data_IF_684685239308
#
_entry.id   IF_684685239308
#
_cell.length_a   1.000
_cell.length_b   1.000
_cell.length_c   1.000
_cell.angle_alpha   90.00
_cell.angle_beta   90.00
_cell.angle_gamma   90.00
#
_symmetry.space_group_name_H-M   'P 1'
#
loop_
_entity.id
_entity.type
_entity.pdbx_description
1 polymer ?
#
# COMPACT_ATOMS: atom_id res chain seq x y z
N UNK A 1 -17.52 -10.65 16.00
CA UNK A 1 -16.34 -9.86 16.38
C UNK A 1 -16.25 -8.93 17.18
N UNK A 2 -15.54 -9.10 17.83
CA UNK A 2 -14.96 -8.52 19.34
C UNK A 2 -13.83 -7.35 19.56
N UNK A 3 -14.49 -6.27 19.28
CA UNK A 3 -13.63 -5.34 19.65
C UNK A 3 -12.47 -5.39 20.34
N UNK A 4 -11.31 -4.88 19.69
CA UNK A 4 -10.28 -4.32 20.50
C UNK A 4 -10.45 -3.61 21.32
N UNK A 5 -11.41 -3.17 22.27
CA UNK A 5 -11.45 -2.33 23.15
C UNK A 5 -10.73 -1.91 24.10
N UNK A 6 -9.36 -1.48 24.14
CA UNK A 6 -8.50 -1.09 24.82
C UNK A 6 -7.28 -0.44 24.54
N UNK A 7 -7.57 0.48 22.98
CA UNK A 7 -6.60 1.41 22.78
C UNK A 7 -7.78 2.95 23.30
N UNK A 8 -7.76 3.41 24.43
CA UNK A 8 -8.29 4.78 24.54
C UNK A 8 -7.98 5.36 22.99
N UNK A 9 -8.50 6.65 22.31
CA UNK A 9 -8.38 7.69 21.10
C UNK A 9 -7.21 8.61 21.79
N UNK A 10 -5.46 7.79 22.14
CA UNK A 10 -4.68 8.87 22.40
C UNK A 10 -4.63 10.02 21.38
N UNK A 11 -5.18 10.96 22.08
CA UNK A 11 -5.15 12.04 21.01
C UNK A 11 -3.59 12.51 20.77
N UNK A 12 -2.59 12.08 21.29
CA UNK A 12 -1.27 12.51 21.31
C UNK A 12 -0.56 11.73 20.23
N UNK A 13 -1.74 10.50 19.69
CA UNK A 13 -0.96 9.73 18.65
C UNK A 13 -1.22 9.84 17.27
N UNK A 14 -1.63 11.27 17.07
CA UNK A 14 -2.13 11.73 15.34
C UNK A 14 -2.31 13.22 15.70
N UNK A 15 -2.42 13.89 14.38
CA UNK A 15 -1.70 15.46 13.97
C UNK A 15 -2.80 15.04 12.73
N UNK A 16 -3.68 17.01 13.27
CA UNK A 16 -4.10 17.61 11.80
C UNK A 16 -3.94 18.57 10.87
N UNK A 17 -3.44 17.74 9.46
CA UNK A 17 -3.23 18.76 8.68
C UNK A 17 -3.96 19.92 8.41
N UNK A 18 -3.30 20.94 7.35
CA UNK A 18 -4.02 22.12 7.06
C UNK A 18 -5.51 22.00 6.43
N UNK A 19 -5.45 20.84 5.35
CA UNK A 19 -6.20 20.58 4.13
C UNK A 19 -5.93 18.47 3.98
N UNK A 20 -6.93 18.09 3.36
CA UNK A 20 -7.06 16.92 2.99
C UNK A 20 -5.16 16.19 2.63
N UNK A 21 -5.04 15.20 3.34
CA UNK A 21 -3.57 14.66 3.13
C UNK A 21 -4.03 13.75 1.43
N UNK A 22 -3.38 13.34 0.59
CA UNK A 22 -3.19 12.72 -0.23
C UNK A 22 -2.32 11.26 -0.24
N UNK A 23 -0.90 11.74 0.30
CA UNK A 23 0.09 10.83 0.29
C UNK A 23 1.37 11.41 1.09
N UNK A 24 1.60 10.17 2.05
CA UNK A 24 2.57 10.77 3.64
C UNK A 24 4.00 9.69 2.96
N UNK A 25 4.79 10.10 3.48
CA UNK A 25 6.22 8.95 3.37
C UNK A 25 7.09 9.88 5.14
N UNK A 26 7.58 8.59 5.70
CA UNK A 26 8.57 8.67 6.37
C UNK A 26 10.15 9.40 6.25
N UNK A 27 10.55 10.35 7.26
CA UNK A 27 12.08 10.46 6.69
C UNK A 27 12.90 9.34 6.84
N UNK A 28 13.44 8.88 5.96
CA UNK A 28 14.60 7.86 6.10
C UNK A 28 15.52 7.47 7.41
N UNK A 29 16.30 8.87 7.83
CA UNK A 29 17.17 8.56 8.80
C UNK A 29 16.79 10.03 10.04
N UNK A 30 15.33 10.67 10.22
CA UNK A 30 15.40 11.38 11.11
C UNK A 30 13.94 11.10 11.53
N UNK A 31 13.27 11.55 12.96
CA UNK A 31 12.03 11.06 13.11
C UNK A 31 11.15 12.52 12.69
N UNK A 32 10.87 12.20 11.31
CA UNK A 32 9.73 13.07 10.70
C UNK A 32 8.95 12.19 9.27
N UNK A 33 7.55 13.08 9.55
CA UNK A 33 6.64 12.73 7.79
C UNK A 33 6.55 13.54 7.30
N UNK A 34 6.30 13.54 6.11
CA UNK A 34 5.94 14.37 5.03
C UNK A 34 4.61 13.99 4.91
N UNK A 35 3.81 15.52 4.13
CA UNK A 35 2.61 14.74 3.85
C UNK A 35 2.41 15.89 2.69
N UNK A 36 1.50 15.36 1.57
CA UNK A 36 1.05 16.27 0.80
C UNK A 36 -0.46 16.62 0.43
N UNK A 37 -0.92 18.00 0.47
CA UNK A 37 -1.88 18.29 0.66
C UNK A 37 -2.82 18.23 -0.68
N UNK A 38 -4.64 18.46 -0.67
CA UNK A 38 -5.03 18.89 -1.66
C UNK A 38 -5.20 20.31 -2.10
N UNK A 39 -4.15 20.81 -1.55
CA UNK A 39 -4.25 22.47 -2.15
C UNK A 39 -2.85 22.70 -2.72
N UNK A 40 -2.33 21.89 -3.30
CA UNK A 40 -0.47 21.51 -3.29
C UNK A 40 0.33 22.16 -2.60
N UNK A 41 -0.07 22.22 -1.11
CA UNK A 41 1.16 22.32 -0.05
C UNK A 41 1.65 20.87 0.38
N UNK A 42 2.43 21.31 1.09
CA UNK A 42 3.37 20.07 1.33
C UNK A 42 3.56 20.78 3.10
N UNK A 43 3.08 19.47 4.18
CA UNK A 43 3.96 19.81 5.45
C UNK A 43 4.78 18.71 6.00
N UNK A 44 5.97 19.33 6.94
CA UNK A 44 6.20 18.31 7.74
C UNK A 44 6.05 18.28 9.19
N UNK A 45 6.20 17.17 9.55
CA UNK A 45 5.95 16.94 11.07
C UNK A 45 7.08 16.08 11.79
N UNK A 46 7.42 16.58 12.75
CA UNK A 46 7.81 15.51 13.75
C UNK A 46 6.77 13.97 14.35
N UNK A 47 7.51 13.11 14.01
CA UNK A 47 6.71 11.54 14.60
C UNK A 47 7.15 12.02 15.66
N UNK A 48 5.64 11.09 16.97
CA UNK A 48 5.53 11.10 18.16
C UNK A 48 6.70 10.60 18.93
N UNK A 49 7.22 10.68 20.39
CA UNK A 49 8.85 9.92 20.80
C UNK A 49 8.26 9.84 22.26
N UNK A 50 8.89 9.27 22.80
CA UNK A 50 9.10 8.88 24.23
C UNK A 50 10.32 9.98 24.92
N UNK A 51 10.03 11.05 25.59
CA UNK A 51 10.57 11.56 26.43
C UNK A 51 11.80 10.82 27.23
N UNK A 52 12.83 10.00 26.51
CA UNK A 52 13.76 9.71 27.95
C UNK A 52 15.18 10.48 27.22
N UNK A 53 14.91 11.47 26.31
CA UNK A 53 16.40 12.72 26.43
C UNK A 53 16.06 13.62 26.58
N UNK A 54 15.74 14.28 27.62
CA UNK A 54 15.82 15.40 28.64
C UNK A 54 17.23 15.83 28.73
N UNK A 55 18.45 15.92 27.93
CA UNK A 55 19.65 17.00 28.03
C UNK A 55 18.92 18.23 28.01
N UNK A 56 18.66 18.33 29.51
CA UNK A 56 18.45 19.95 29.68
C UNK A 56 19.96 20.07 30.56
N UNK A 57 21.06 20.84 29.25
CA UNK A 57 21.32 21.70 30.14
C UNK A 57 21.28 23.03 30.90
N UNK A 58 20.72 22.62 32.04
CA UNK A 58 20.94 24.02 32.90
C UNK A 58 21.61 23.65 34.14
N UNK A 59 22.73 24.81 34.18
CA UNK A 59 23.23 25.19 35.43
C UNK A 59 22.61 25.66 36.45
N UNK A 60 22.90 25.23 37.57
CA UNK A 60 22.96 25.77 39.17
C UNK A 60 22.44 24.50 40.17
N UNK A 61 23.54 25.17 40.97
CA UNK A 61 23.83 25.02 42.56
C UNK A 61 22.64 24.19 43.57
N UNK A 62 23.14 23.00 43.79
CA UNK A 62 23.72 22.78 45.45
C UNK A 62 22.26 23.21 46.37
N UNK A 63 21.34 22.33 46.84
CA UNK A 63 21.38 22.07 48.29
C UNK A 63 20.50 20.27 48.66
N UNK A 64 20.97 20.37 49.13
CA UNK A 64 21.04 18.76 49.81
C UNK A 64 19.42 18.57 50.72
N UNK A 65 18.92 17.45 50.48
CA UNK A 65 17.90 17.16 51.44
C UNK A 65 17.66 15.41 51.09
N UNK A 66 17.91 14.70 52.15
CA UNK A 66 17.76 13.32 52.59
C UNK A 66 16.00 13.07 52.98
N UNK A 67 15.19 12.92 52.47
CA UNK A 67 14.39 11.92 52.83
C UNK A 67 13.74 10.34 51.93
N UNK A 68 14.46 9.45 52.40
CA UNK A 68 14.06 7.77 51.49
C UNK A 68 12.20 7.96 51.53
N UNK A 69 11.76 7.69 50.87
CA UNK A 69 10.53 6.89 50.67
C UNK A 69 10.37 6.40 49.46
N UNK A 70 10.29 4.86 49.79
CA UNK A 70 10.73 3.49 48.36
C UNK A 70 9.02 3.97 48.05
N UNK A 71 8.35 4.46 46.91
CA UNK A 71 7.15 4.43 46.00
C UNK A 71 7.61 3.88 45.12
N UNK A 72 7.16 2.73 44.64
CA UNK A 72 7.11 2.12 43.16
C UNK A 72 6.58 3.26 42.20
N UNK A 73 6.77 3.82 41.73
CA UNK A 73 5.96 4.70 40.69
C UNK A 73 5.94 4.17 39.33
N UNK A 74 5.57 3.86 39.14
CA UNK A 74 5.07 3.51 37.23
C UNK A 74 5.22 4.52 36.55
N UNK A 75 6.45 4.96 36.10
CA UNK A 75 6.70 6.32 35.76
C UNK A 75 6.18 5.68 33.79
N UNK A 76 5.12 6.88 34.07
CA UNK A 76 4.21 6.36 32.97
C UNK A 76 4.95 7.44 31.68
N UNK A 77 5.88 7.18 30.76
CA UNK A 77 6.37 8.31 29.92
C UNK A 77 5.40 8.67 29.37
N UNK A 78 5.59 9.90 29.44
CA UNK A 78 4.83 10.66 28.90
C UNK A 78 4.88 10.97 26.72
N UNK A 79 3.97 10.63 26.15
CA UNK A 79 4.23 10.28 24.66
C UNK A 79 4.42 12.45 24.24
N UNK A 80 5.44 12.51 23.26
CA UNK A 80 5.33 13.68 23.19
C UNK A 80 4.62 14.41 21.73
N UNK A 81 3.77 14.64 21.55
CA UNK A 81 2.73 14.62 20.43
C UNK A 81 3.31 15.45 18.88
N UNK A 82 2.80 15.19 18.10
CA UNK A 82 4.07 15.49 16.34
C UNK A 82 3.65 16.74 16.92
N UNK A 83 4.43 17.65 16.06
CA UNK A 83 4.55 19.22 15.48
C UNK A 83 4.77 19.24 14.37
N UNK A 84 4.18 20.48 13.79
CA UNK A 84 4.47 20.79 12.41
C UNK A 84 5.55 21.79 12.70
N UNK A 85 6.77 21.21 11.24
CA UNK A 85 7.86 21.82 11.77
C UNK A 85 8.41 22.71 10.11
N UNK A 86 7.45 22.34 9.39
CA UNK A 86 7.90 23.21 8.30
C UNK A 86 6.22 23.11 7.64
N UNK A 87 5.94 24.12 6.59
CA UNK A 87 4.88 24.24 5.39
C UNK A 87 5.72 24.71 4.32
N UNK A 88 5.40 23.91 2.93
CA UNK A 88 5.78 24.82 1.92
C UNK A 88 4.91 24.27 0.78
N UNK A 89 5.01 25.14 0.17
CA UNK A 89 3.94 25.41 -1.18
C UNK A 89 4.51 25.82 -2.22
N UNK A 90 4.82 25.12 -3.51
CA UNK A 90 5.15 25.03 -4.60
C UNK A 90 4.33 24.44 -5.77
N UNK A 91 3.38 23.96 -5.66
CA UNK A 91 1.96 23.23 -6.43
C UNK A 91 1.31 24.13 -6.78
N UNK A 92 0.36 24.43 -7.38
CA UNK A 92 -0.74 25.10 -7.83
C UNK A 92 -2.01 24.30 -7.76
N UNK A 93 -1.79 23.29 -7.45
CA UNK A 93 -2.46 22.18 -7.46
C UNK A 93 -2.42 20.81 -6.85
N UNK A 94 -3.40 20.32 -6.10
CA UNK A 94 -2.89 18.86 -5.26
C UNK A 94 -1.85 18.83 -5.41
N UNK A 95 -0.87 18.30 -4.23
CA UNK A 95 0.06 17.62 -4.51
C UNK A 95 -0.23 15.88 -3.92
N UNK A 96 0.10 14.99 -4.99
CA UNK A 96 -0.99 13.61 -4.83
C UNK A 96 0.30 12.35 -4.59
N UNK A 97 1.54 12.89 -5.07
CA UNK A 97 2.53 12.09 -4.43
C UNK A 97 4.03 12.58 -4.03
N UNK A 98 4.11 11.96 -2.71
CA UNK A 98 5.36 12.35 -1.64
C UNK A 98 6.32 11.17 -1.96
N UNK A 99 7.95 11.66 -2.11
CA UNK A 99 8.66 10.51 -1.30
C UNK A 99 9.73 11.05 -1.09
N UNK A 100 10.75 10.87 -0.36
CA UNK A 100 11.69 11.21 0.11
C UNK A 100 13.03 10.53 -0.61
N UNK A 101 13.76 11.32 -0.30
CA UNK A 101 15.11 10.69 -1.01
C UNK A 101 15.63 9.60 -0.04
N UNK A 102 16.29 8.30 -0.56
CA UNK A 102 16.76 6.95 -0.12
C UNK A 102 17.53 7.67 1.22
N UNK A 103 18.74 8.50 1.10
CA UNK A 103 19.36 9.47 2.05
C UNK A 103 18.65 10.01 2.95
N UNK A 104 17.06 10.43 2.54
CA UNK A 104 17.09 12.23 3.43
C UNK A 104 17.54 12.94 3.25
N UNK A 105 18.12 13.49 2.03
CA UNK A 105 18.64 14.75 1.74
C UNK A 105 17.64 15.52 1.65
N UNK A 106 16.74 15.27 0.54
CA UNK A 106 15.43 15.81 -0.08
C UNK A 106 14.07 14.93 -0.19
N UNK A 107 13.12 15.60 -1.10
CA UNK A 107 11.52 15.43 -1.00
C UNK A 107 11.36 15.66 -2.62
N UNK A 108 10.62 14.36 -3.15
CA UNK A 108 10.28 14.56 -4.41
C UNK A 108 8.71 14.97 -4.22
N UNK A 109 7.88 15.98 -4.83
CA UNK A 109 7.05 15.94 -4.89
C UNK A 109 6.36 15.78 -6.24
N UNK A 110 5.24 15.25 -6.55
CA UNK A 110 4.01 15.50 -7.61
C UNK A 110 2.73 15.73 -7.55
N UNK A 111 2.55 16.42 -8.65
CA UNK A 111 1.19 17.38 -8.52
C UNK A 111 0.01 17.23 -9.28
N UNK A 112 -1.25 17.04 -9.67
CA UNK A 112 -2.27 17.18 -10.29
C UNK A 112 -1.96 18.57 -11.21
N UNK A 113 -0.85 19.21 -11.31
CA UNK A 113 -1.04 20.56 -11.84
C UNK A 113 0.12 19.54 -12.99
N UNK A 114 0.64 18.62 -13.34
CA UNK A 114 1.70 17.86 -13.69
C UNK A 114 2.80 18.34 -13.86
N UNK A 115 3.17 18.64 -12.90
CA UNK A 115 4.61 18.85 -12.43
C UNK A 115 4.91 17.90 -11.52
N UNK A 116 6.58 17.94 -11.17
CA UNK A 116 7.47 17.38 -10.49
C UNK A 116 8.17 18.61 -9.65
N UNK A 117 8.80 17.97 -8.57
CA UNK A 117 9.66 19.18 -7.65
C UNK A 117 10.43 18.28 -6.77
N UNK A 118 11.63 18.72 -6.57
CA UNK A 118 12.85 18.25 -5.40
C UNK A 118 13.05 19.49 -4.71
N UNK A 119 13.07 19.30 -3.39
CA UNK A 119 13.12 20.47 -2.12
C UNK A 119 13.93 19.59 -1.05
N UNK A 120 14.87 20.50 -0.71
CA UNK A 120 16.16 20.09 0.19
C UNK A 120 15.33 19.91 1.65
N UNK A 121 16.28 19.94 2.26
CA UNK A 121 15.54 19.28 4.13
C UNK A 121 15.41 21.15 4.44
N UNK A 122 15.57 21.99 4.08
CA UNK A 122 15.60 23.26 4.81
C UNK A 122 14.03 23.98 3.88
N UNK A 123 13.43 22.81 3.17
CA UNK A 123 11.58 23.61 2.14
C UNK A 123 12.40 24.14 1.25
N UNK A 124 13.13 24.10 0.23
CA UNK A 124 13.46 25.30 -0.91
C UNK A 124 13.41 24.46 -2.01
N UNK A 125 12.83 24.56 -3.09
CA UNK A 125 12.74 23.88 -4.23
C UNK A 125 13.87 24.10 -4.81
N UNK A 126 15.05 23.02 -5.13
CA UNK A 126 16.14 22.90 -5.58
C UNK A 126 15.64 22.52 -7.08
N UNK A 127 14.72 22.00 -7.76
CA UNK A 127 14.85 21.45 -8.91
C UNK A 127 13.23 21.06 -9.35
N UNK A 128 12.47 21.73 -10.64
CA UNK A 128 11.29 21.60 -10.72
C UNK A 128 11.28 21.76 -12.07
N UNK A 129 10.70 20.53 -12.60
CA UNK A 129 9.83 20.80 -14.16
C UNK A 129 7.87 21.22 -13.79
N UNK A 130 7.57 22.08 -14.79
CA UNK A 130 6.20 22.44 -14.96
C UNK A 130 6.07 21.75 -15.92
N UNK A 131 4.69 20.86 -16.31
CA UNK A 131 4.51 20.29 -17.75
C UNK A 131 5.67 19.18 -17.76
N UNK A 132 5.99 18.55 -16.37
CA UNK A 132 6.28 16.56 -16.75
C UNK A 132 5.77 15.77 -16.83
N UNK A 133 4.53 15.67 -17.02
CA UNK A 133 3.38 15.02 -17.45
C UNK A 133 2.27 15.60 -18.25
N UNK A 134 1.52 14.54 -18.83
CA UNK A 134 0.87 15.28 -19.82
C UNK A 134 -0.78 15.21 -19.33
N UNK A 135 -0.63 14.59 -18.21
CA UNK A 135 -1.73 14.42 -17.19
C UNK A 135 -0.95 14.48 -16.05
N UNK A 136 -2.37 14.35 -14.66
CA UNK A 136 -1.81 14.51 -13.18
C UNK A 136 -1.21 13.18 -12.65
N UNK A 137 -0.20 13.75 -12.09
CA UNK A 137 0.94 12.62 -11.14
C UNK A 137 0.19 11.83 -10.26
N UNK A 138 0.24 10.45 -10.45
CA UNK A 138 -0.14 9.76 -9.10
C UNK A 138 0.69 9.08 -8.27
N UNK A 139 1.90 8.88 -8.77
CA UNK A 139 2.84 7.96 -8.02
C UNK A 139 4.23 8.45 -8.21
N UNK A 140 5.04 8.48 -6.94
CA UNK A 140 6.57 9.12 -7.08
C UNK A 140 7.08 8.20 -6.20
N UNK A 141 8.20 7.44 -6.71
CA UNK A 141 9.21 6.80 -5.54
C UNK A 141 10.61 7.29 -5.93
N UNK A 142 11.49 6.87 -5.27
CA UNK A 142 12.86 7.20 -5.15
C UNK A 142 13.63 6.26 -6.12
N UNK A 143 14.57 6.77 -6.68
CA UNK A 143 15.80 5.50 -7.39
C UNK A 143 16.71 5.67 -6.67
N UNK A 144 17.65 5.14 -7.47
CA UNK A 144 19.39 5.65 -6.89
C UNK A 144 19.47 6.97 -7.11
N UNK A 145 20.65 7.75 -6.31
CA UNK A 145 21.05 8.92 -5.36
C UNK A 145 20.47 9.74 -6.89
N UNK A 146 19.87 10.54 -6.57
CA UNK A 146 19.73 12.00 -7.43
C UNK A 146 18.47 11.54 -8.30
N UNK A 147 17.71 10.17 -8.35
CA UNK A 147 17.38 9.85 -9.41
C UNK A 147 15.73 9.43 -8.72
N UNK A 148 14.70 9.71 -9.48
CA UNK A 148 13.11 9.44 -9.10
C UNK A 148 12.51 8.82 -9.96
N UNK A 149 11.43 8.11 -10.29
CA UNK A 149 10.25 7.77 -11.12
C UNK A 149 8.98 8.61 -10.32
N UNK A 150 8.04 8.79 -11.35
CA UNK A 150 7.11 9.18 -11.49
C UNK A 150 5.73 8.46 -12.56
N UNK A 151 4.62 8.36 -12.30
CA UNK A 151 3.36 8.03 -12.69
C UNK A 151 2.40 8.81 -12.83
N UNK A 152 1.71 9.11 -13.63
CA UNK A 152 0.46 9.48 -13.97
C UNK A 152 -0.82 8.93 -14.39
N UNK A 153 -1.76 9.63 -14.83
CA UNK A 153 -3.57 9.23 -14.73
C UNK A 153 -3.38 8.28 -16.43
N UNK A 154 -2.71 8.78 -17.26
CA UNK A 154 -2.59 8.11 -18.28
C UNK A 154 -1.59 7.04 -19.13
N UNK A 155 -1.17 6.43 -17.92
CA UNK A 155 -0.23 5.28 -17.53
C UNK A 155 0.81 5.20 -18.14
N UNK A 156 1.70 6.70 -18.25
CA UNK A 156 2.74 6.73 -18.37
C UNK A 156 4.16 6.98 -17.61
N UNK A 157 4.90 6.22 -17.21
CA UNK A 157 5.97 6.27 -16.41
C UNK A 157 6.89 6.94 -16.95
N UNK A 158 8.02 7.57 -15.97
CA UNK A 158 8.99 8.36 -16.15
C UNK A 158 10.24 8.38 -15.35
N UNK A 159 11.39 8.63 -15.84
CA UNK A 159 12.42 8.72 -14.66
C UNK A 159 13.05 10.02 -15.03
N UNK A 160 13.48 10.55 -13.77
CA UNK A 160 14.12 11.95 -13.39
C UNK A 160 15.52 11.54 -12.74
N UNK A 161 16.52 12.71 -13.50
CA UNK A 161 17.93 12.82 -12.92
C UNK A 161 17.93 14.05 -12.42
N UNK A 162 17.76 14.66 -11.31
CA UNK A 162 17.93 16.22 -11.13
C UNK A 162 19.31 16.63 -11.33
N UNK A 163 19.96 15.91 -11.73
CA UNK A 163 21.20 16.82 -12.71
C UNK A 163 20.72 17.47 -13.98
N UNK A 164 19.34 17.02 -14.70
CA UNK A 164 19.26 17.49 -16.05
C UNK A 164 17.65 17.56 -15.75
N UNK A 165 16.95 18.42 -17.09
CA UNK A 165 15.40 19.00 -16.84
C UNK A 165 15.00 17.99 -17.60
N UNK A 166 15.32 17.29 -18.75
CA UNK A 166 14.41 16.25 -18.71
C UNK A 166 14.51 14.90 -18.43
N UNK A 167 13.06 14.10 -18.80
CA UNK A 167 13.27 12.74 -18.15
C UNK A 167 14.71 11.70 -19.16
N UNK A 168 14.88 10.80 -18.42
CA UNK A 168 16.12 9.93 -18.71
C UNK A 168 15.27 8.89 -19.44
N UNK A 169 13.92 8.62 -18.96
CA UNK A 169 13.29 7.56 -19.86
C UNK A 169 11.74 8.32 -19.68
N UNK A 170 10.83 7.95 -21.27
CA UNK A 170 9.40 7.67 -20.77
C UNK A 170 8.72 6.93 -21.74
N UNK A 171 7.51 6.22 -20.44
CA UNK A 171 7.39 4.86 -21.57
C UNK A 171 5.56 4.69 -21.02
N UNK A 172 5.00 4.92 -22.07
CA UNK A 172 3.37 4.38 -21.98
C UNK A 172 2.98 2.95 -21.74
N UNK A 173 2.99 2.62 -20.54
CA UNK A 173 2.84 1.06 -20.27
C UNK A 173 1.15 0.55 -20.14
N UNK A 174 0.67 1.93 -19.96
CA UNK A 174 -1.08 1.41 -19.58
C UNK A 174 -1.90 2.22 -20.10
N UNK A 175 -3.33 2.00 -19.86
CA UNK A 175 -4.12 2.58 -20.85
C UNK A 175 -4.85 3.17 -19.83
N UNK A 176 -4.46 3.11 -18.34
CA UNK A 176 -5.02 3.77 -17.39
C UNK A 176 -4.32 4.23 -16.22
N UNK A 177 -4.50 4.92 -14.92
CA UNK A 177 -3.23 5.16 -14.42
C UNK A 177 -2.79 4.64 -13.32
N UNK A 178 -1.09 4.76 -13.40
CA UNK A 178 -0.27 4.18 -12.92
C UNK A 178 -0.66 4.64 -11.39
N UNK A 179 -0.89 3.04 -10.90
CA UNK A 179 -1.16 3.19 -9.33
C UNK A 179 0.18 3.54 -8.41
N UNK A 180 1.35 1.87 -8.15
CA UNK A 180 1.96 2.16 -7.93
C UNK A 180 3.23 1.51 -8.58
N UNK A 181 4.64 2.00 -7.95
CA UNK A 181 5.85 1.04 -8.36
C UNK A 181 6.68 0.38 -7.47
N UNK A 182 7.56 -0.33 -7.83
CA UNK A 182 8.46 -1.35 -6.59
C UNK A 182 9.20 -1.52 -7.40
N UNK A 183 10.30 -1.94 -7.33
CA UNK A 183 11.94 -2.24 -7.79
C UNK A 183 12.23 -3.88 -6.87
N UNK A 184 13.28 -4.48 -8.13
CA UNK A 184 14.34 -4.98 -7.02
C UNK A 184 15.68 -4.18 -6.51
N UNK A 185 15.85 -5.35 -5.79
CA UNK A 185 17.20 -4.49 -5.04
C UNK A 185 18.72 -3.67 -5.70
N UNK A 186 18.38 -4.60 -6.39
CA UNK A 186 19.53 -3.71 -7.73
C UNK A 186 19.02 -2.82 -8.68
N UNK A 187 17.77 -1.96 -8.76
CA UNK A 187 17.15 -1.47 -9.53
C UNK A 187 17.62 -1.25 -11.06
N UNK A 188 17.38 -2.90 -11.38
CA UNK A 188 18.02 -3.43 -12.63
C UNK A 188 16.46 -3.72 -13.61
N UNK A 189 15.37 -3.33 -12.67
CA UNK A 189 13.86 -3.58 -12.86
C UNK A 189 12.91 -3.13 -12.04
N UNK A 190 11.40 -2.71 -12.41
CA UNK A 190 11.18 -1.70 -12.60
C UNK A 190 9.51 -2.41 -12.42
N UNK A 191 8.52 -2.54 -11.37
CA UNK A 191 7.45 -3.38 -11.96
C UNK A 191 6.36 -1.90 -11.53
N UNK A 192 5.46 -2.09 -12.54
CA UNK A 192 4.31 -1.26 -12.27
C UNK A 192 2.73 -1.67 -12.22
N UNK A 193 2.02 -1.20 -11.20
CA UNK A 193 0.80 -1.97 -10.96
C UNK A 193 -0.08 -0.82 -11.91
N UNK A 194 -1.42 -1.05 -12.40
CA UNK A 194 -1.72 0.03 -13.22
C UNK A 194 -3.72 -0.43 -12.90
N UNK A 195 -4.28 0.79 -12.93
CA UNK A 195 -5.84 0.67 -12.83
C UNK A 195 -6.49 -0.31 -14.07
N UNK A 196 -5.68 -0.10 -15.31
CA UNK A 196 -6.30 -1.12 -16.23
C UNK A 196 -6.43 -2.42 -16.12
N UNK A 197 -5.93 -2.93 -14.71
CA UNK A 197 -5.41 -4.73 -14.38
C UNK A 197 -4.47 -5.01 -14.66
N UNK A 198 -3.42 -4.39 -15.50
CA UNK A 198 -1.90 -4.91 -15.77
C UNK A 198 -1.20 -4.49 -15.07
N UNK A 199 -0.09 -5.23 -14.76
CA UNK A 199 1.56 -5.02 -14.37
C UNK A 199 2.05 -5.07 -15.36
N UNK A 200 3.00 -3.95 -15.31
CA UNK A 200 3.94 -3.92 -16.47
C UNK A 200 5.71 -4.17 -16.07
N UNK A 201 6.90 -4.80 -16.56
CA UNK A 201 7.88 -5.04 -16.31
C UNK A 201 8.61 -4.20 -16.98
N UNK A 202 9.49 -3.22 -16.34
CA UNK A 202 11.03 -2.07 -17.19
C UNK A 202 11.73 -3.04 -17.29
N UNK A 203 12.56 -2.86 -17.63
CA UNK A 203 14.34 -3.09 -17.98
C UNK A 203 15.20 -1.97 -17.58
N UNK A 204 15.55 -1.06 -16.59
CA UNK A 204 15.43 0.02 -16.56
C UNK A 204 17.13 0.24 -16.91
N UNK A 205 17.85 -0.71 -17.40
CA UNK A 205 19.33 -0.41 -17.90
C UNK A 205 19.08 -0.26 -19.25
N UNK A 206 18.43 -1.19 -19.82
CA UNK A 206 17.58 -0.87 -21.26
C UNK A 206 16.80 0.07 -21.39
N UNK A 207 16.29 0.64 -20.74
CA UNK A 207 14.95 1.37 -20.83
C UNK A 207 13.98 1.48 -21.68
N UNK A 208 13.69 0.33 -21.55
CA UNK A 208 12.11 -0.31 -22.34
C UNK A 208 11.83 -1.52 -21.40
N UNK A 209 10.33 -1.48 -21.52
CA UNK A 209 9.10 -2.47 -21.47
C UNK A 209 9.61 -3.75 -21.67
N UNK A 210 9.60 -4.76 -20.95
CA UNK A 210 10.25 -6.18 -21.56
C UNK A 210 8.25 -7.23 -21.30
N UNK A 211 7.75 -6.80 -20.43
CA UNK A 211 6.58 -7.40 -20.26
C UNK A 211 5.56 -6.78 -19.83
N UNK A 212 4.07 -7.31 -20.29
CA UNK A 212 3.27 -6.68 -19.58
C UNK A 212 2.26 -7.94 -19.47
N UNK A 213 1.48 -8.08 -18.42
CA UNK A 213 0.49 -9.18 -18.01
C UNK A 213 -0.41 -8.96 -18.90
N UNK A 214 -1.22 -10.12 -19.30
CA UNK A 214 -2.65 -9.68 -19.58
C UNK A 214 -3.75 -8.73 -18.21
N UNK A 215 -4.56 -8.54 -18.52
CA UNK A 215 -5.70 -6.81 -18.57
C UNK A 215 -5.96 -8.44 -17.50
N UNK A 216 -6.40 -8.27 -15.94
CA UNK A 216 -7.35 -8.69 -15.32
C UNK A 216 -8.57 -7.81 -14.89
N UNK A 217 -9.83 -8.51 -15.04
CA UNK A 217 -10.81 -7.53 -14.72
C UNK A 217 -11.08 -6.84 -13.63
N UNK A 218 -9.93 -6.88 -12.65
CA UNK A 218 -10.01 -6.54 -11.44
C UNK A 218 -8.59 -5.36 -11.40
N UNK A 219 -8.73 -3.94 -10.90
CA UNK A 219 -7.72 -2.78 -11.15
C UNK A 219 -6.57 -3.12 -10.18
N UNK A 220 -5.62 -3.22 -10.40
CA UNK A 220 -4.49 -2.93 -9.54
C UNK A 220 -4.03 -2.41 -8.83
N UNK A 221 -4.36 -2.08 -7.77
CA UNK A 221 -4.19 -0.40 -7.41
C UNK A 221 -2.30 -0.17 -6.24
N UNK A 222 -2.17 -1.26 -5.47
CA UNK A 222 -0.95 -0.88 -4.39
C UNK A 222 -0.06 -2.49 -5.36
N UNK A 223 1.58 -2.07 -5.00
CA UNK A 223 2.15 -3.27 -5.44
C UNK A 223 3.13 -3.20 -4.56
N UNK A 224 4.09 -4.65 -4.44
CA UNK A 224 5.18 -4.93 -2.81
C UNK A 224 6.01 -5.54 -3.75
N UNK A 225 7.12 -5.85 -3.54
CA UNK A 225 8.07 -6.89 -3.86
C UNK A 225 8.50 -7.82 -2.19
N UNK A 226 8.54 -8.79 -2.23
CA UNK A 226 8.27 -9.80 -1.08
C UNK A 226 9.15 -11.32 -1.42
N UNK A 227 9.51 -11.87 0.02
CA UNK A 227 10.55 -12.71 -0.14
C UNK A 227 11.61 -12.58 -0.78
N UNK A 228 12.40 -11.75 -0.18
CA UNK A 228 14.16 -11.39 -1.01
C UNK A 228 13.86 -11.19 -2.37
N UNK A 229 12.56 -10.24 -2.95
CA UNK A 229 12.57 -9.86 -4.01
C UNK A 229 12.05 -11.36 -5.47
N UNK A 230 11.45 -12.63 -4.59
CA UNK A 230 11.39 -13.33 -5.35
C UNK A 230 9.53 -13.73 -5.61
N UNK A 231 8.53 -12.46 -4.86
CA UNK A 231 7.27 -13.11 -5.18
C UNK A 231 6.75 -11.00 -5.13
N UNK A 232 5.99 -10.95 -6.11
CA UNK A 232 5.22 -9.42 -6.17
C UNK A 232 4.06 -9.53 -5.60
N UNK A 233 3.53 -8.97 -4.59
CA UNK A 233 2.01 -8.98 -4.30
C UNK A 233 1.55 -7.45 -5.02
N UNK A 234 0.14 -7.36 -5.40
CA UNK A 234 -0.47 -6.68 -5.78
C UNK A 234 -1.88 -6.48 -4.98
N UNK A 235 -2.45 -5.75 -4.51
CA UNK A 235 -3.84 -5.21 -3.86
C UNK A 235 -4.43 -4.92 -4.73
N UNK A 236 -5.45 -5.25 -5.36
CA UNK A 236 -7.04 -5.33 -6.00
C UNK A 236 -7.80 -4.24 -5.43
N UNK A 237 -8.42 -4.01 -6.37
CA UNK A 237 -10.01 -3.31 -6.13
C UNK A 237 -11.02 -3.86 -5.34
N UNK A 238 -11.06 -5.41 -6.02
CA UNK A 238 -12.13 -6.00 -4.86
C UNK A 238 -11.76 -6.66 -3.95
N UNK A 239 -10.60 -6.17 -3.21
CA UNK A 239 -10.07 -6.60 -2.05
C UNK A 239 -9.10 -7.84 -1.91
N UNK A 240 -8.92 -8.38 -2.95
CA UNK A 240 -7.96 -9.55 -2.84
C UNK A 240 -6.41 -9.26 -3.07
N UNK A 241 -5.33 -10.21 -3.10
CA UNK A 241 -4.57 -9.74 -2.87
C UNK A 241 -3.38 -10.86 -4.00
N UNK A 242 -3.43 -10.17 -5.11
CA UNK A 242 -2.59 -11.21 -6.35
C UNK A 242 -1.05 -11.22 -5.94
N UNK A 243 -0.43 -12.92 -5.42
CA UNK A 243 0.55 -13.02 -5.53
C UNK A 243 1.21 -13.77 -6.78
N UNK A 244 2.21 -12.91 -7.68
CA UNK A 244 3.22 -13.44 -8.73
C UNK A 244 4.80 -13.71 -8.15
N UNK A 245 5.21 -14.56 -9.30
CA UNK A 245 6.62 -15.09 -8.56
C UNK A 245 7.61 -14.44 -9.81
N UNK A 246 8.28 -13.61 -8.83
CA UNK A 246 9.42 -13.40 -10.03
C UNK A 246 9.92 -13.64 -11.50
N UNK A 247 9.38 -13.61 -12.30
CA UNK A 247 10.15 -13.77 -13.61
C UNK A 247 9.00 -14.93 -14.35
N UNK A 248 8.02 -15.07 -13.77
CA UNK A 248 6.70 -16.00 -13.87
C UNK A 248 5.48 -14.95 -13.85
N UNK A 249 5.22 -14.24 -15.04
CA UNK A 249 4.49 -12.69 -15.29
C UNK A 249 3.39 -13.43 -15.75
N UNK A 250 3.07 -14.60 -16.48
CA UNK A 250 2.01 -14.79 -17.17
C UNK A 250 1.15 -15.45 -16.13
N UNK A 251 1.41 -16.00 -14.86
CA UNK A 251 0.03 -16.72 -14.65
C UNK A 251 0.46 -16.32 -13.21
N UNK A 252 -0.55 -16.07 -12.71
CA UNK A 252 -0.85 -16.16 -10.97
C UNK A 252 -0.25 -17.41 -10.07
N UNK A 253 0.57 -16.84 -9.23
CA UNK A 253 1.22 -17.99 -7.83
C UNK A 253 0.00 -18.40 -6.81
N UNK A 254 -1.07 -17.04 -6.63
CA UNK A 254 -1.76 -17.56 -5.71
C UNK A 254 -2.36 -15.99 -5.39
N UNK A 255 -3.56 -16.10 -4.82
CA UNK A 255 -4.47 -14.79 -4.58
C UNK A 255 -4.79 -15.24 -2.87
N UNK A 256 -4.97 -14.33 -1.88
CA UNK A 256 -5.43 -14.36 -0.55
C UNK A 256 -6.40 -13.24 -1.18
N UNK A 257 -7.47 -13.90 -0.50
CA UNK A 257 -8.83 -13.02 -0.54
C UNK A 257 -9.10 -12.93 1.10
N UNK A 258 -9.47 -11.64 1.39
CA UNK A 258 -10.19 -11.43 2.99
C UNK A 258 -9.96 -9.58 3.40
N UNK A 259 -9.98 -9.05 2.48
CA UNK A 259 -10.61 -7.39 2.43
C UNK A 259 -12.20 -7.43 1.94
N UNK A 260 -12.71 -7.07 2.73
CA UNK A 260 -13.98 -6.54 2.38
C UNK A 260 -14.49 -5.56 0.97
N UNK A 261 -13.28 -4.26 0.92
CA UNK A 261 -13.25 -3.28 -0.01
C UNK A 261 -11.66 -3.36 -0.89
N UNK A 262 -11.44 -2.57 -1.82
CA UNK A 262 -10.41 -2.41 -2.05
C UNK A 262 -9.07 -2.28 -1.30
N UNK A 263 -7.93 -2.86 -1.85
CA UNK A 263 -6.84 -2.58 -1.41
C UNK A 263 -5.63 -1.07 -1.86
N UNK A 264 -5.66 -0.32 -0.94
CA UNK A 264 -5.41 1.09 -1.69
C UNK A 264 -4.01 1.04 -1.49
N UNK A 265 -3.49 0.50 -0.18
CA UNK A 265 -1.94 0.61 0.08
C UNK A 265 -1.51 -0.53 0.44
N UNK A 266 -0.11 -0.74 0.54
CA UNK A 266 0.36 -1.74 1.02
C UNK A 266 2.17 -1.41 1.30
N UNK A 267 2.47 -1.74 2.48
CA UNK A 267 3.95 -1.90 3.06
C UNK A 267 4.53 -2.47 3.43
N UNK A 268 5.46 -2.98 2.93
CA UNK A 268 6.51 -4.21 3.98
C UNK A 268 7.38 -4.03 4.82
N UNK A 269 6.38 -4.66 6.45
CA UNK A 269 6.95 -4.88 7.28
C UNK A 269 8.10 -5.58 7.55
N UNK A 270 8.32 -6.73 7.05
CA UNK A 270 9.02 -7.94 6.21
C UNK A 270 9.16 -8.66 5.63
N UNK A 271 9.80 -9.42 5.33
CA UNK A 271 10.05 -10.69 4.31
C UNK A 271 9.04 -11.40 3.93
N UNK A 272 8.13 -11.67 5.22
CA UNK A 272 7.05 -12.64 5.17
C UNK A 272 5.62 -11.81 5.81
N UNK A 273 5.74 -10.67 6.41
CA UNK A 273 4.41 -9.80 6.50
C UNK A 273 4.39 -8.56 6.17
N UNK A 274 3.42 -8.24 5.66
CA UNK A 274 3.07 -6.88 5.11
C UNK A 274 2.03 -6.37 5.91
N UNK A 275 1.54 -4.86 5.48
CA UNK A 275 0.29 -4.17 6.00
C UNK A 275 -0.22 -3.87 5.29
N UNK A 276 -1.10 -4.08 5.00
CA UNK A 276 -2.72 -3.45 4.38
C UNK A 276 -3.40 -2.34 4.46
N UNK A 277 -3.37 -1.43 3.44
CA UNK A 277 -4.41 -0.64 4.23
C UNK A 277 -5.81 -0.46 3.23
N UNK A 278 -6.78 -0.77 3.37
CA UNK A 278 -8.12 -0.77 2.62
C UNK A 278 -9.05 0.43 2.90
N UNK A 279 -9.70 -0.02 1.80
CA UNK A 279 -11.18 0.92 1.90
C UNK A 279 -12.33 1.24 2.65
N UNK A 280 -12.13 -0.05 3.41
CA UNK A 280 -12.89 0.01 4.55
C UNK A 280 -12.64 0.70 6.08
N UNK A 281 -11.21 1.17 6.04
CA UNK A 281 -10.81 2.42 6.75
C UNK A 281 -9.51 1.34 7.85
N UNK A 282 -9.81 -0.43 7.68
CA UNK A 282 -9.28 -1.04 8.59
C UNK A 282 -7.40 -1.26 8.11
N UNK A 283 -6.49 -1.19 9.02
CA UNK A 283 -5.35 -1.34 8.54
C UNK A 283 -4.95 -2.82 9.43
N UNK A 284 -4.74 -3.89 7.78
CA UNK A 284 -4.43 -5.16 8.39
C UNK A 284 -3.22 -5.90 8.57
N UNK A 285 -2.36 -7.02 9.22
CA UNK A 285 -1.58 -7.50 8.87
C UNK A 285 -1.39 -8.93 7.99
N UNK A 286 -0.82 -9.11 7.00
CA UNK A 286 -0.57 -9.97 6.41
C UNK A 286 0.63 -10.89 6.02
N UNK A 287 0.12 -12.07 6.62
CA UNK A 287 1.42 -13.14 6.41
C UNK A 287 1.78 -14.06 4.62
N UNK A 288 2.51 -14.04 4.23
CA UNK A 288 3.09 -14.50 3.28
C UNK A 288 3.86 -15.60 3.77
N UNK A 289 2.86 -17.31 3.35
CA UNK A 289 3.62 -18.62 3.49
C UNK A 289 3.09 -19.14 5.26
N UNK A 290 2.52 -18.76 6.19
CA UNK A 290 0.94 -19.39 5.59
C UNK A 290 0.37 -18.07 4.79
N UNK A 291 -0.41 -18.20 3.58
CA UNK A 291 -0.89 -16.83 3.14
C UNK A 291 -2.16 -16.69 3.48
N UNK A 292 -2.41 -15.57 4.96
CA UNK A 292 -3.63 -15.37 5.90
C UNK A 292 -3.47 -14.16 6.56
N UNK A 293 -4.65 -13.80 6.85
CA UNK A 293 -5.07 -12.66 7.63
C UNK A 293 -4.49 -12.83 9.08
N UNK A 294 -3.32 -12.16 9.12
CA UNK A 294 -2.46 -12.22 11.11
C UNK A 294 -3.71 -11.53 12.14
N UNK A 295 -4.37 -10.21 11.60
CA UNK A 295 -4.40 -9.49 12.67
C UNK A 295 -4.90 -7.99 11.77
N UNK A 296 -5.88 -7.33 12.94
CA UNK A 296 -5.24 -5.70 12.54
C UNK A 296 -4.49 -4.66 13.58
N UNK A 297 -4.22 -3.78 13.29
CA UNK A 297 -3.41 -2.63 13.83
C UNK A 297 -4.44 -1.52 14.29
N UNK A 298 -5.14 -1.15 13.15
CA UNK A 298 -6.06 0.02 13.92
C UNK A 298 -7.37 0.32 12.62
N UNK A 299 -8.23 1.12 12.93
CA UNK A 299 -9.07 1.49 11.96
C UNK A 299 -9.10 3.11 11.98
N UNK A 300 -9.33 3.85 11.00
CA UNK A 300 -9.89 5.21 10.73
C UNK A 300 -11.34 5.68 11.17
N UNK A 301 -12.45 6.45 11.44
CA UNK A 301 -13.19 6.91 11.49
C UNK A 301 -14.20 5.50 10.38
N UNK A 302 -15.48 5.19 10.48
CA UNK A 302 -15.93 4.15 9.65
C UNK A 302 -16.43 5.15 8.77
N UNK A 303 -16.18 4.01 7.58
CA UNK A 303 -16.88 4.50 6.17
C UNK A 303 -15.28 5.40 5.30
N UNK A 304 -14.03 6.26 6.30
CA UNK A 304 -13.27 6.87 5.44
C UNK A 304 -12.10 5.43 5.07
N UNK A 305 -11.88 5.77 3.73
CA UNK A 305 -10.75 4.58 3.13
C UNK A 305 -9.56 5.05 3.84
N UNK A 306 -8.68 3.78 3.90
CA UNK A 306 -7.06 3.81 3.83
C UNK A 306 -6.46 4.86 2.75
N UNK A 307 -6.12 6.10 2.51
CA UNK A 307 -5.75 6.13 1.14
C UNK A 307 -3.46 5.87 1.42
N UNK A 308 -3.06 6.16 2.34
CA UNK A 308 -1.65 5.72 2.26
C UNK A 308 -1.72 5.07 3.89
N UNK A 309 -0.75 4.02 3.83
CA UNK A 309 0.18 3.92 4.94
C UNK A 309 1.64 3.67 4.78
N UNK A 310 2.40 4.45 5.80
CA UNK A 310 3.59 4.75 5.82
C UNK A 310 4.90 4.17 6.64
N UNK A 311 5.78 3.43 6.71
CA UNK A 311 6.36 2.72 8.00
C UNK A 311 7.55 3.74 8.14
N UNK A 312 7.68 4.09 9.56
CA UNK A 312 9.04 4.46 10.56
C UNK A 312 10.39 3.75 9.78
N UNK A 313 11.69 4.30 10.24
CA UNK A 313 12.63 4.08 9.75
C UNK A 313 13.17 2.86 10.70
N UNK A 314 12.84 2.69 11.98
CA UNK A 314 12.95 1.82 13.20
C UNK A 314 11.76 0.66 13.50
N UNK A 315 10.88 0.60 12.10
CA UNK A 315 9.54 0.11 11.56
C UNK A 315 8.80 0.06 13.13
N UNK A 316 9.23 1.02 14.21
CA UNK A 316 8.25 0.65 15.40
C UNK A 316 6.93 1.59 15.08
N UNK A 317 6.72 2.62 14.28
CA UNK A 317 5.48 3.53 13.96
C UNK A 317 5.43 3.04 12.69
N UNK A 318 3.91 2.93 12.85
CA UNK A 318 3.18 3.02 10.99
C UNK A 318 2.43 4.34 10.99
N UNK A 319 2.29 5.58 10.02
CA UNK A 319 1.99 6.60 9.45
C UNK A 319 0.43 6.12 8.81
N UNK A 320 -0.70 6.68 9.04
CA UNK A 320 -1.60 6.08 8.14
C UNK A 320 -2.64 7.12 8.00
N UNK A 321 -3.06 7.76 6.74
CA UNK A 321 -3.93 8.70 6.05
C UNK A 321 -5.10 8.34 5.58
N UNK A 322 -6.20 9.17 5.75
CA UNK A 322 -7.54 8.88 5.40
C UNK A 322 -8.05 10.48 4.87
N UNK A 323 -9.45 10.14 4.72
CA UNK A 323 -10.54 11.91 4.38
C UNK A 323 -10.86 12.41 5.54
N UNK A 324 -9.75 12.51 6.49
CA UNK A 324 -10.18 12.84 8.45
C UNK A 324 -9.39 13.79 8.40
N UNK A 325 -8.42 14.35 7.45
CA UNK A 325 -7.26 15.33 7.52
C UNK A 325 -6.53 15.31 8.52
N UNK A 326 -6.12 13.84 8.97
CA UNK A 326 -4.89 13.81 9.96
C UNK A 326 -4.09 12.45 9.77
N UNK A 327 -3.05 12.63 10.15
CA UNK A 327 -2.11 11.19 9.83
C UNK A 327 -2.24 10.70 11.82
N UNK A 328 -2.46 9.69 11.85
CA UNK A 328 -2.92 8.59 13.00
C UNK A 328 -1.59 7.95 12.91
N UNK A 329 -1.13 7.89 13.83
CA UNK A 329 0.08 6.71 14.33
C UNK A 329 -0.25 5.51 15.16
N UNK A 330 0.21 4.63 14.86
CA UNK A 330 -0.07 3.33 15.33
C UNK A 330 1.45 2.72 15.59
N UNK A 331 1.51 2.30 17.14
CA UNK A 331 2.91 1.68 17.44
C UNK A 331 2.56 0.45 17.28
N UNK A 332 3.66 -0.31 16.35
CA UNK A 332 3.93 -1.73 16.08
C UNK A 332 5.13 -2.48 16.72
N UNK A 333 5.37 -1.61 17.76
CA UNK A 333 6.44 -2.39 18.59
C UNK A 333 6.79 -3.80 18.89
N UNK A 334 5.36 -4.15 19.49
CA UNK A 334 4.45 -5.44 19.87
C UNK A 334 4.99 -6.45 18.84
N UNK A 335 4.71 -6.18 17.20
CA UNK A 335 5.36 -7.24 16.15
C UNK A 335 6.86 -7.58 16.12
N UNK A 336 7.67 -6.34 16.44
CA UNK A 336 8.95 -6.52 16.66
C UNK A 336 9.77 -7.54 17.79
N UNK A 337 8.88 -7.15 19.28
CA UNK A 337 9.11 -8.48 20.01
C UNK A 337 8.96 -9.43 20.22
N UNK A 338 7.35 -10.09 18.95
CA UNK A 338 7.27 -11.15 18.67
C UNK A 338 8.54 -12.37 18.23
N UNK A 339 8.73 -11.28 17.44
CA UNK A 339 9.82 -12.17 16.79
C UNK A 339 11.14 -12.33 17.56
N UNK A 340 11.49 -11.03 18.42
CA UNK A 340 12.92 -11.47 19.05
C UNK A 340 12.74 -12.69 19.82
N UNK A 341 11.69 -13.23 20.87
CA UNK A 341 11.42 -14.17 21.20
C UNK A 341 11.65 -15.30 20.79
N UNK A 342 11.51 -15.43 19.85
CA UNK A 342 12.23 -16.44 19.21
C UNK A 342 10.88 -18.31 18.94
N UNK A 343 10.61 -18.64 18.37
CA UNK A 343 9.82 -19.94 17.29
C UNK A 343 8.77 -20.17 18.88
N UNK A 344 8.39 -19.52 19.66
CA UNK A 344 7.60 -20.24 20.97
C UNK A 344 6.25 -19.09 20.40
N UNK A 345 5.44 -20.40 19.05
CA UNK A 345 4.41 -19.91 18.80
C UNK A 345 3.15 -18.66 19.57
N UNK A 346 3.47 -17.33 19.36
CA UNK A 346 2.23 -16.41 19.83
C UNK A 346 1.43 -16.74 18.40
N UNK A 347 0.45 -17.65 19.34
CA UNK A 347 -1.04 -17.41 18.44
C UNK A 347 -1.97 -16.55 18.19
N UNK A 348 -1.62 -15.36 17.55
CA UNK A 348 -2.14 -14.42 17.37
C UNK A 348 -3.93 -13.80 17.45
N UNK A 349 -3.97 -15.99 17.58
CA UNK A 349 -5.88 -15.94 17.82
C UNK A 349 -6.29 -16.33 18.84
N UNK A 350 -4.77 -15.87 20.23
CA UNK A 350 -4.92 -16.33 21.64
C UNK A 350 -5.54 -14.43 22.09
N UNK A 351 -5.05 -13.79 21.38
CA UNK A 351 -5.34 -12.32 21.77
C UNK A 351 -6.99 -11.62 21.37
N UNK A 352 -7.70 -12.76 21.58
CA UNK A 352 -9.09 -12.54 20.68
C UNK A 352 -10.69 -13.37 21.59
N UNK A 353 -9.75 -14.26 22.89
CA UNK A 353 -10.82 -14.56 23.37
C UNK A 353 -10.68 -14.45 25.48
N UNK A 354 -11.42 -13.37 25.50
CA UNK A 354 -11.48 -13.54 26.93
C UNK A 354 -13.25 -13.27 27.14
N UNK A 355 -13.19 -14.52 27.91
CA UNK A 355 -14.39 -14.71 28.64
C UNK A 355 -15.64 -14.92 27.89
N UNK A 356 -16.49 -16.35 27.75
CA UNK A 356 -17.81 -16.51 27.93
C UNK A 356 -18.28 -17.64 28.48
N UNK A 357 -17.99 -18.45 29.72
CA UNK A 357 -19.02 -19.14 30.28
C UNK A 357 -20.42 -19.51 29.43
N UNK A 358 -20.48 -20.78 29.19
CA UNK A 358 -21.81 -22.03 28.83
C UNK A 358 -21.77 -22.48 28.43
N UNK A 359 -22.18 -23.40 29.65
CA UNK A 359 -22.08 -24.90 29.80
C UNK A 359 -23.20 -25.18 28.80
N UNK A 360 -23.51 -26.12 28.12
CA UNK A 360 -24.30 -26.92 27.89
C UNK A 360 -24.11 -28.47 27.04
N UNK A 361 -24.27 -28.99 28.25
CA UNK A 361 -24.05 -30.98 27.93
C UNK A 361 -24.70 -31.36 26.64
N UNK A 362 -24.39 -32.22 25.66
CA UNK A 362 -25.18 -33.09 25.13
C UNK A 362 -24.79 -34.15 24.14
N UNK A 363 -24.80 -35.34 24.08
CA UNK A 363 -24.68 -36.68 23.88
C UNK A 363 -24.02 -37.12 22.79
N UNK A 364 -23.22 -37.82 23.03
CA UNK A 364 -22.82 -39.09 22.64
C UNK A 364 -24.17 -39.79 21.30
N UNK A 365 -23.98 -40.11 20.28
CA UNK A 365 -24.33 -41.29 19.77
C UNK A 365 -23.15 -42.06 18.56
N UNK A 366 -23.23 -43.21 18.94
CA UNK A 366 -22.34 -44.36 17.94
C UNK A 366 -23.03 -44.81 17.59
N UNK A 367 -23.13 -45.88 16.18
CA UNK A 367 -23.37 -47.36 15.65
C UNK A 367 -22.16 -46.74 14.55
N UNK A 368 -21.61 -47.95 14.49
CA UNK A 368 -21.78 -49.36 13.81
C UNK A 368 -21.77 -49.50 12.20
N UNK A 369 -20.53 -49.90 11.80
CA UNK A 369 -20.54 -50.92 10.66
C UNK A 369 -21.32 -51.05 10.00
N UNK A 370 -20.63 -50.97 8.31
CA UNK A 370 -21.18 -53.14 7.79
C UNK A 370 -20.22 -52.77 6.17
N UNK A 371 -19.52 -53.71 6.14
CA UNK A 371 -18.58 -54.00 5.33
C UNK A 371 -19.60 -54.47 3.74
N UNK A 372 -19.48 -54.60 2.66
CA UNK A 372 -18.81 -55.81 1.69
C UNK A 372 -18.47 -55.15 0.63
N UNK A 373 -17.61 -55.52 0.01
CA UNK A 373 -17.05 -56.78 -0.83
C UNK A 373 -17.62 -56.53 -2.28
N UNK A 374 -16.26 -57.63 -3.13
CA UNK A 374 -16.46 -58.08 -4.19
C UNK A 374 -17.44 -57.36 -5.43
N UNK A 375 -16.55 -56.87 -6.79
CA UNK A 375 -15.91 -58.03 -7.75
C UNK A 375 -15.66 -57.45 -8.83
N UNK A 376 -14.50 -57.92 -9.75
CA UNK A 376 -14.18 -58.13 -11.07
C UNK A 376 -15.44 -57.83 -12.35
N UNK A 377 -14.95 -57.39 -13.60
CA UNK A 377 -14.10 -58.19 -14.48
C UNK A 377 -14.14 -57.13 -15.86
N UNK A 378 -13.11 -57.72 -16.69
CA UNK A 378 -12.25 -57.63 -17.82
C UNK A 378 -13.33 -57.26 -18.73
N UNK A 379 -12.49 -56.61 -19.52
CA UNK A 379 -13.27 -56.38 -21.16
C UNK A 379 -11.86 -55.55 -21.90
N UNK A 380 -11.04 -56.37 -22.56
CA UNK A 380 -10.24 -55.32 -24.01
C UNK A 380 -10.88 -55.41 -24.81
N UNK A 381 -10.23 -54.17 -25.50
CA UNK A 381 -9.39 -54.81 -27.01
C UNK A 381 -10.22 -53.61 -28.04
N UNK A 382 -8.82 -52.70 -28.62
CA UNK A 382 -8.12 -52.85 -30.35
C UNK A 382 -9.36 -51.66 -30.92
N UNK A 383 -8.10 -50.65 -31.20
CA UNK A 383 -7.43 -50.63 -32.69
C UNK A 383 -8.05 -49.80 -33.69
N UNK A 384 -7.49 -48.78 -34.39
CA UNK A 384 -7.41 -48.48 -35.72
C UNK A 384 -8.42 -47.63 -36.65
N UNK A 385 -7.23 -46.78 -36.76
CA UNK A 385 -7.24 -46.24 -37.94
C UNK A 385 -8.13 -45.42 -39.21
N UNK A 386 -7.50 -43.92 -39.62
CA UNK A 386 -7.26 -43.65 -40.96
C UNK A 386 -8.41 -42.69 -41.14
N UNK A 387 -7.96 -41.68 -41.20
CA UNK A 387 -7.71 -41.00 -43.20
C UNK A 387 -8.46 -39.87 -43.65
N UNK A 388 -8.25 -38.81 -43.56
CA UNK A 388 -7.95 -38.11 -45.39
C UNK A 388 -8.99 -37.15 -45.67
N UNK A 389 -9.47 -36.03 -45.98
CA UNK A 389 -9.24 -35.66 -46.81
C UNK A 389 -10.10 -34.27 -47.31
N UNK A 390 -9.59 -33.49 -47.60
CA UNK A 390 -9.85 -32.10 -48.56
C UNK A 390 -11.28 -32.01 -48.92
N UNK A 391 -12.23 -30.34 -48.47
CA UNK A 391 -11.70 -29.54 -50.01
C UNK A 391 -12.63 -28.34 -49.25
N UNK A 392 -12.02 -27.40 -50.60
CA UNK A 392 -12.66 -26.04 -50.96
C UNK A 392 -13.80 -25.51 -50.83
N UNK A 393 -14.62 -24.48 -50.65
CA UNK A 393 -14.80 -23.66 -51.58
C UNK A 393 -15.55 -22.55 -50.63
N UNK A 394 -15.29 -21.27 -51.38
CA UNK A 394 -15.67 -19.51 -51.37
C UNK A 394 -17.01 -19.69 -51.27
N UNK A 395 -17.37 -18.99 -50.39
CA UNK A 395 -18.50 -17.68 -51.06
C UNK A 395 -18.50 -16.65 -49.64
N UNK A 396 -18.39 -15.13 -50.47
CA UNK A 396 -19.01 -14.06 -50.09
C UNK A 396 -20.61 -13.70 -49.18
N UNK A 397 -20.71 -13.51 -48.03
CA UNK A 397 -22.08 -12.28 -47.96
C UNK A 397 -21.93 -11.49 -46.41
N UNK A 398 -21.79 -10.03 -47.09
CA UNK A 398 -21.12 -9.04 -46.09
C UNK A 398 -23.07 -9.16 -45.05
N UNK A 399 -22.18 -9.28 -43.82
CA UNK A 399 -23.34 -9.00 -42.89
C UNK A 399 -22.96 -8.33 -41.31
N UNK A 400 -22.89 -6.68 -41.79
CA UNK A 400 -22.45 -6.17 -40.55
C UNK A 400 -23.11 -6.37 -39.44
N UNK A 401 -22.45 -7.33 -37.89
CA UNK A 401 -22.54 -7.13 -36.67
C UNK A 401 -22.38 -5.84 -36.30
N UNK A 402 -23.14 -5.13 -35.38
CA UNK A 402 -23.14 -4.41 -34.01
C UNK A 402 -22.69 -4.87 -33.09
N UNK A 403 -21.23 -4.28 -32.53
CA UNK A 403 -20.47 -4.58 -31.87
C UNK A 403 -21.28 -3.94 -30.15
N UNK A 404 -21.71 -4.80 -29.94
CA UNK A 404 -22.37 -4.44 -28.40
C UNK A 404 -21.50 -4.47 -27.28
N UNK A 405 -20.15 -4.66 -27.30
CA UNK A 405 -19.03 -4.58 -26.25
C UNK A 405 -18.66 -3.27 -25.50
N UNK A 406 -18.47 -2.31 -26.12
CA UNK A 406 -17.58 -1.40 -25.78
C UNK A 406 -18.35 -0.19 -24.82
N UNK A 407 -20.13 -0.64 -25.55
CA UNK A 407 -21.09 0.53 -24.71
C UNK A 407 -21.22 0.55 -22.71
N UNK A 408 -20.88 -0.38 -22.29
CA UNK A 408 -20.98 -1.05 -21.13
C UNK A 408 -19.93 -0.95 -20.36
N UNK A 409 -19.01 -0.77 -20.54
CA UNK A 409 -17.62 -0.31 -19.52
C UNK A 409 -17.56 0.55 -19.60
N UNK A 410 -17.62 1.59 -20.72
CA UNK A 410 -18.01 2.80 -20.75
C UNK A 410 -18.70 3.94 -19.76
N UNK A 411 -19.86 3.12 -19.42
CA UNK A 411 -20.97 3.96 -18.14
C UNK A 411 -20.63 3.30 -17.31
N UNK A 412 -19.75 2.06 -16.98
CA UNK A 412 -19.18 2.02 -15.46
C UNK A 412 -18.14 2.79 -15.22
N UNK A 413 -17.08 2.92 -15.86
CA UNK A 413 -16.37 3.47 -15.69
C UNK A 413 -16.42 5.31 -15.77
N UNK A 414 -17.32 5.75 -16.34
CA UNK A 414 -18.25 6.99 -16.02
C UNK A 414 -18.67 7.19 -14.14
N UNK A 415 -19.17 6.50 -14.38
CA UNK A 415 -19.84 6.44 -13.04
C UNK A 415 -18.80 6.10 -11.81
N UNK A 416 -18.29 5.43 -11.91
CA UNK A 416 -16.77 5.26 -10.72
C UNK A 416 -16.21 6.89 -11.02
N UNK A 417 -15.94 7.14 -11.57
CA UNK A 417 -14.85 8.49 -11.51
C UNK A 417 -15.88 9.68 -11.99
N UNK A 418 -17.34 9.46 -11.69
CA UNK A 418 -18.50 10.52 -11.08
C UNK A 418 -18.67 10.04 -9.73
N UNK A 419 -18.63 9.49 -9.48
CA UNK A 419 -18.59 9.23 -7.68
C UNK A 419 -17.68 9.42 -6.96
N UNK A 420 -16.47 9.30 -7.38
CA UNK A 420 -15.26 10.26 -6.55
C UNK A 420 -15.34 11.57 -7.09
N UNK A 421 -15.63 12.14 -8.23
CA UNK A 421 -15.97 14.11 -8.40
C UNK A 421 -16.97 14.03 -8.40
N UNK A 422 -18.01 13.18 -7.77
CA UNK A 422 -19.38 13.72 -7.21
C UNK A 422 -19.63 13.96 -5.83
N UNK A 423 -18.35 13.08 -5.06
CA UNK A 423 -18.47 12.88 -3.27
C UNK A 423 -17.09 14.36 -3.19
N UNK A 424 -16.36 15.22 -4.18
CA UNK A 424 -15.58 15.62 -4.12
C UNK A 424 -16.03 16.89 -4.77
N UNK A 425 -17.26 17.36 -5.48
CA UNK A 425 -18.29 18.14 -5.78
C UNK A 425 -18.96 18.25 -4.92
N UNK A 426 -19.64 17.94 -3.49
CA UNK A 426 -20.18 17.47 -2.28
C UNK A 426 -19.07 18.33 -1.34
N UNK A 427 -18.09 18.24 -0.89
CA UNK A 427 -17.49 18.68 0.32
C UNK A 427 -16.76 20.30 -0.21
N UNK A 428 -16.92 20.61 -1.62
CA UNK A 428 -16.51 21.83 -2.37
C UNK A 428 -17.89 22.98 -2.15
N UNK A 429 -19.19 22.38 -1.77
CA UNK A 429 -20.14 23.42 -1.45
C UNK A 429 -20.33 23.63 -0.08
N UNK A 430 -19.87 22.90 1.07
CA UNK A 430 -19.93 23.42 2.67
C UNK A 430 -18.59 24.00 3.02
N UNK A 431 -17.82 24.35 2.00
CA UNK A 431 -16.66 25.51 2.82
C UNK A 431 -17.12 27.01 1.88
#
# INVERSE_FOLDING_TARGET
MSHFTGLTEDTSMQCRASAMIFDIDFHPTRDFIAAGLVDGTVELWTTPSNDNSSTASSSASSSNTSTSSSSSSVSTTAIVAPRKVLTMKHHTKSCRAICFDQQGAGLYTGSSDQSVAAVDAGGAVVWHVSGAHKAPINVIRPGPTGTFFSGDDDGCVKVWDMRQQESVMSLDLAKDFIADITFNDNYTRAVTASGDGTISIINLRQQKLMHTTEMFEDDQLSILLMKNGTKVVTGTQSGALNIWAWGKWDDLSDRIPGHPQSVQTMIKYDEDTMLTGSSDGIIRIVGLHPNKLLGMIGEHEEDFPIEKISLSRDRNLVGSISHDDCIKFWDVRAMTDAKGRGSAGVNFADMGNGDGNGDDDDEFFGGDDDDMDESDDDGATTAASSSSSNNNNNNNNNRVMFNKGEGSYKIKRMTIKMVVVMDFLMICNYV
#
